data_IF_529569879731
#
_entry.id   IF_529569879731
#
_cell.length_a   1.000
_cell.length_b   1.000
_cell.length_c   1.000
_cell.angle_alpha   90.00
_cell.angle_beta   90.00
_cell.angle_gamma   90.00
#
_symmetry.space_group_name_H-M   'P 1'
#
loop_
_entity.id
_entity.type
_entity.pdbx_description
1 polymer ?
#
# COMPACT_ATOMS: atom_id res chain seq x y z
N UNK A 1 16.79 11.19 -20.49
CA UNK A 1 15.43 12.21 -19.68
C UNK A 1 16.27 13.05 -18.74
N UNK A 2 15.51 14.47 -18.44
CA UNK A 2 16.44 15.67 -18.23
C UNK A 2 15.18 16.43 -17.39
N UNK A 3 15.57 16.67 -16.27
CA UNK A 3 14.90 17.54 -14.89
C UNK A 3 15.31 18.46 -15.10
N UNK A 4 14.00 19.30 -15.20
CA UNK A 4 13.84 21.30 -15.22
C UNK A 4 14.84 21.59 -13.89
N UNK A 5 15.21 22.55 -13.85
CA UNK A 5 15.93 23.26 -12.81
C UNK A 5 14.86 23.53 -11.70
N UNK A 6 13.92 23.59 -12.46
CA UNK A 6 13.05 23.52 -10.86
C UNK A 6 12.75 22.56 -10.45
N UNK A 7 13.37 21.36 -10.90
CA UNK A 7 12.68 19.84 -10.68
C UNK A 7 11.17 19.37 -10.35
N UNK A 8 10.09 20.56 -10.76
CA UNK A 8 8.87 19.86 -11.05
C UNK A 8 8.50 19.41 -12.22
N UNK A 9 9.45 19.21 -13.11
CA UNK A 9 8.81 18.62 -14.01
C UNK A 9 10.06 17.77 -15.19
N UNK A 10 9.32 16.70 -15.58
CA UNK A 10 10.71 16.03 -16.75
C UNK A 10 9.84 16.12 -17.78
N UNK A 11 10.80 15.94 -19.25
CA UNK A 11 10.56 15.63 -20.40
C UNK A 11 11.11 14.38 -20.93
N UNK A 12 9.81 13.01 -21.57
CA UNK A 12 10.34 12.38 -22.22
C UNK A 12 9.70 12.42 -23.26
N UNK A 13 10.63 11.49 -24.36
CA UNK A 13 9.85 11.24 -25.60
C UNK A 13 10.52 9.71 -26.25
N UNK A 14 9.53 8.60 -25.89
CA UNK A 14 9.77 7.65 -26.92
C UNK A 14 9.52 6.85 -28.26
N UNK A 15 10.45 7.26 -28.80
CA UNK A 15 10.07 6.79 -30.21
C UNK A 15 10.62 5.91 -31.11
N UNK A 16 10.32 4.96 -29.86
CA UNK A 16 10.91 3.00 -30.31
C UNK A 16 9.86 2.35 -29.99
N UNK A 17 10.32 0.88 -30.56
CA UNK A 17 9.69 -0.31 -29.55
C UNK A 17 10.73 -1.05 -28.73
N UNK A 18 9.82 -0.91 -27.08
CA UNK A 18 10.38 -1.02 -25.93
C UNK A 18 10.21 -3.19 -25.93
N UNK A 19 11.08 -3.68 -25.46
CA UNK A 19 10.87 -4.81 -25.17
C UNK A 19 10.28 -4.64 -23.64
N UNK A 20 9.63 -5.96 -23.33
CA UNK A 20 8.89 -6.31 -22.22
C UNK A 20 10.71 -5.68 -20.75
N UNK A 21 11.54 -6.20 -20.78
CA UNK A 21 12.91 -6.48 -19.59
C UNK A 21 12.55 -4.38 -19.95
N UNK A 22 12.93 -4.04 -21.57
CA UNK A 22 13.31 -2.84 -21.71
C UNK A 22 12.41 -1.53 -21.01
N UNK A 23 11.12 -1.80 -21.28
CA UNK A 23 10.38 -1.02 -20.70
C UNK A 23 10.18 -1.14 -19.38
N UNK A 24 10.71 -2.49 -18.55
CA UNK A 24 10.67 -2.37 -16.81
C UNK A 24 12.04 -1.58 -16.89
N UNK A 25 13.25 -1.58 -17.42
CA UNK A 25 14.19 -1.13 -17.12
C UNK A 25 13.56 0.72 -16.85
N UNK A 26 13.26 1.36 -18.13
CA UNK A 26 12.31 2.43 -18.41
C UNK A 26 12.10 2.84 -16.86
N UNK A 27 10.86 2.07 -16.77
CA UNK A 27 9.94 2.33 -15.52
C UNK A 27 10.39 2.25 -14.29
N UNK A 28 12.18 1.91 -13.69
CA UNK A 28 12.19 1.38 -12.81
C UNK A 28 13.50 2.76 -13.13
N UNK A 29 14.02 3.34 -14.13
CA UNK A 29 14.40 5.30 -14.37
C UNK A 29 13.76 6.22 -14.26
N UNK A 30 12.10 6.21 -14.38
CA UNK A 30 11.12 7.13 -13.86
C UNK A 30 10.93 7.25 -12.87
N UNK A 31 10.92 6.09 -11.87
CA UNK A 31 10.81 6.08 -10.66
C UNK A 31 12.07 6.70 -10.03
N UNK A 32 13.50 6.52 -9.99
CA UNK A 32 14.14 7.11 -9.86
C UNK A 32 14.20 8.72 -10.54
N UNK A 33 13.93 9.21 -11.05
CA UNK A 33 13.14 10.74 -11.56
C UNK A 33 12.19 11.17 -10.68
N UNK A 34 11.17 10.17 -10.54
CA UNK A 34 10.02 11.08 -9.80
C UNK A 34 10.27 11.52 -8.30
N UNK A 35 11.52 10.63 -7.74
CA UNK A 35 11.86 10.77 -6.59
C UNK A 35 12.44 11.91 -5.94
N UNK A 36 13.40 12.88 -7.47
CA UNK A 36 13.91 13.58 -7.15
C UNK A 36 12.91 14.68 -7.78
N UNK A 37 11.73 14.60 -7.80
CA UNK A 37 10.95 15.74 -8.25
C UNK A 37 10.41 16.24 -7.52
N UNK A 38 9.89 17.67 -7.38
CA UNK A 38 9.15 18.55 -6.31
C UNK A 38 7.42 18.91 -6.60
N UNK A 39 6.49 18.61 -5.65
CA UNK A 39 6.86 17.95 -4.57
C UNK A 39 7.40 17.21 -4.08
N UNK A 40 8.14 17.09 -2.94
CA UNK A 40 8.83 16.08 -2.26
C UNK A 40 7.62 14.68 -2.51
N UNK A 41 7.84 13.49 -2.78
CA UNK A 41 7.24 12.51 -2.40
C UNK A 41 7.40 12.05 -0.94
N UNK A 42 5.77 12.39 -0.93
CA UNK A 42 5.61 12.26 0.60
C UNK A 42 5.86 11.37 1.57
N UNK A 43 7.02 11.92 2.85
CA UNK A 43 8.16 11.34 3.36
C UNK A 43 7.49 10.87 4.93
N UNK A 44 5.93 10.52 4.88
CA UNK A 44 5.70 9.63 5.42
C UNK A 44 5.73 8.05 5.85
N UNK A 45 6.53 7.34 5.55
CA UNK A 45 6.95 6.05 5.49
C UNK A 45 7.54 6.08 6.90
N UNK A 46 6.85 5.33 8.07
CA UNK A 46 6.58 4.43 9.31
C UNK A 46 7.85 3.80 9.56
N UNK A 47 8.20 2.74 10.33
CA UNK A 47 9.13 2.96 10.79
C UNK A 47 10.10 1.77 10.63
N UNK A 48 11.62 1.52 10.30
CA UNK A 48 12.69 0.51 9.74
C UNK A 48 12.46 -0.34 10.58
N UNK A 49 12.62 -1.46 10.27
CA UNK A 49 13.24 -3.02 10.27
C UNK A 49 14.58 -3.29 10.52
N UNK A 50 15.52 -3.77 11.51
CA UNK A 50 16.73 -4.72 11.88
C UNK A 50 17.73 -5.33 10.57
N UNK A 51 16.45 -5.58 9.78
CA UNK A 51 17.32 -6.41 8.93
C UNK A 51 17.52 -6.38 7.10
N UNK A 52 17.33 -5.10 7.35
CA UNK A 52 16.97 -4.41 5.50
C UNK A 52 16.54 -5.18 4.13
N UNK A 53 15.97 -6.56 4.92
CA UNK A 53 15.18 -6.70 4.04
C UNK A 53 13.88 -6.32 3.15
N UNK A 54 13.09 -5.13 4.27
CA UNK A 54 12.10 -4.81 4.39
C UNK A 54 11.67 -3.77 5.09
N UNK A 55 11.04 -2.38 4.47
CA UNK A 55 10.50 -1.12 5.20
C UNK A 55 9.44 -1.60 5.94
N UNK A 56 9.94 -1.55 7.21
CA UNK A 56 8.69 -2.02 8.19
C UNK A 56 8.38 -0.33 8.53
N UNK A 57 6.65 -0.11 8.91
CA UNK A 57 5.66 0.66 8.77
C UNK A 57 5.17 0.35 9.77
N UNK A 58 5.48 1.53 10.92
CA UNK A 58 4.58 1.77 12.33
C UNK A 58 2.96 2.28 11.83
N UNK A 59 2.11 2.06 12.33
CA UNK A 59 0.82 2.23 11.77
C UNK A 59 0.62 2.71 10.20
N UNK A 60 0.35 1.59 9.26
CA UNK A 60 0.17 1.57 7.78
C UNK A 60 -1.24 1.71 7.80
N UNK A 61 -1.26 2.70 6.83
CA UNK A 61 -2.97 2.25 6.08
C UNK A 61 -2.95 1.18 5.84
N UNK A 62 -3.57 0.44 6.23
CA UNK A 62 -3.75 -1.41 5.30
C UNK A 62 -5.98 -0.96 4.66
N UNK A 63 -5.87 -1.64 4.13
CA UNK A 63 -7.37 -1.62 3.60
C UNK A 63 -7.66 -3.04 3.14
N UNK A 64 -8.11 -4.07 3.51
CA UNK A 64 -8.65 -5.31 3.00
C UNK A 64 -9.97 -5.28 2.36
N UNK A 65 -10.05 -6.11 1.74
CA UNK A 65 -11.49 -6.37 1.08
C UNK A 65 -11.95 -7.67 0.51
N UNK A 66 -12.95 -8.41 0.36
CA UNK A 66 -13.41 -10.27 0.12
C UNK A 66 -13.34 -9.29 -1.52
N UNK A 67 -12.82 -10.29 -2.81
CA UNK A 67 -13.35 -10.16 -3.98
C UNK A 67 -14.39 -11.44 -4.14
N UNK A 68 -14.96 -11.72 -5.30
CA UNK A 68 -15.87 -12.14 -5.80
C UNK A 68 -15.53 -13.88 -6.22
N UNK A 69 -13.86 -13.75 -6.20
CA UNK A 69 -13.69 -14.91 -6.28
C UNK A 69 -12.71 -15.60 -5.18
N UNK A 70 -13.32 -15.05 -3.79
CA UNK A 70 -13.10 -15.81 -3.10
C UNK A 70 -11.76 -15.43 -2.67
N UNK A 71 -10.93 -15.30 -3.05
CA UNK A 71 -10.19 -14.09 -2.56
C UNK A 71 -9.71 -12.78 -2.14
N UNK A 72 -9.02 -12.49 -1.29
CA UNK A 72 -8.61 -11.41 -0.55
C UNK A 72 -7.91 -10.18 -0.52
N UNK A 73 -8.38 -9.16 -0.98
CA UNK A 73 -7.21 -8.37 -0.90
C UNK A 73 -7.09 -7.13 -0.19
N UNK A 74 -5.78 -7.34 -0.37
CA UNK A 74 -4.80 -6.57 0.75
C UNK A 74 -4.16 -5.12 0.05
N UNK A 75 -4.45 -3.86 0.14
CA UNK A 75 -3.72 -2.67 0.09
C UNK A 75 -3.22 -2.01 1.02
N UNK A 76 -1.95 -1.90 1.17
CA UNK A 76 -0.73 -1.69 1.80
C UNK A 76 0.02 -0.05 1.41
N UNK A 77 -0.94 0.61 2.21
CA UNK A 77 0.02 2.30 1.74
C UNK A 77 1.64 2.22 2.24
N UNK A 78 2.35 1.96 1.15
CA UNK A 78 3.31 2.14 1.64
C UNK A 78 3.99 3.81 1.34
N UNK A 79 5.05 4.40 2.08
CA UNK A 79 5.43 5.55 1.58
C UNK A 79 6.79 5.49 0.81
N UNK A 80 6.66 6.52 0.03
CA UNK A 80 7.84 6.53 -1.11
C UNK A 80 7.32 5.75 -2.38
N UNK A 81 6.81 4.49 -2.09
CA UNK A 81 6.71 3.58 -3.04
C UNK A 81 5.05 3.53 -3.29
N UNK A 82 4.10 4.16 -3.04
CA UNK A 82 2.77 4.51 -3.08
C UNK A 82 2.30 2.58 -2.47
N UNK A 83 0.53 3.16 -3.35
CA UNK A 83 -0.15 1.27 -2.52
C UNK A 83 0.80 -0.18 -3.45
N UNK A 84 0.90 -1.13 -2.26
CA UNK A 84 1.23 -2.27 -2.82
C UNK A 84 -0.07 -3.08 -2.54
N UNK A 85 -0.05 -4.03 -3.43
CA UNK A 85 -2.02 -4.59 -3.64
C UNK A 85 -1.43 -5.88 -3.54
N UNK A 86 -2.06 -6.78 -3.08
CA UNK A 86 -1.74 -8.18 -2.95
C UNK A 86 -3.13 -8.70 -3.32
N UNK A 87 -3.15 -9.77 -4.11
CA UNK A 87 -4.58 -10.78 -3.94
C UNK A 87 -4.37 -12.19 -3.17
N UNK A 88 -4.82 -12.51 -2.48
CA UNK A 88 -4.25 -13.15 -1.49
C UNK A 88 -5.40 -14.55 -1.52
N UNK A 89 -5.31 -15.54 -1.79
CA UNK A 89 -6.44 -16.91 -1.33
C UNK A 89 -6.85 -17.36 0.23
N UNK A 90 -8.33 -17.04 -0.10
CA UNK A 90 -8.78 -17.55 1.27
C UNK A 90 -8.24 -18.49 2.60
N UNK A 91 -8.07 -19.84 1.43
CA UNK A 91 -7.18 -20.62 2.66
C UNK A 91 -6.03 -20.01 2.88
N UNK A 92 -5.25 -19.35 2.10
CA UNK A 92 -3.74 -18.63 3.08
C UNK A 92 -4.47 -17.40 4.19
N UNK A 93 -5.55 -16.97 3.58
CA UNK A 93 -6.05 -15.94 4.58
C UNK A 93 -6.40 -16.37 6.13
N UNK A 94 -6.54 -18.02 6.09
CA UNK A 94 -7.31 -18.49 7.16
C UNK A 94 -6.14 -18.92 7.97
N UNK A 95 -4.80 -18.86 7.29
CA UNK A 95 -3.74 -19.26 8.80
C UNK A 95 -3.29 -17.61 8.88
N UNK A 96 -3.21 -16.50 8.02
CA UNK A 96 -3.33 -14.95 9.37
C UNK A 96 -4.16 -14.96 9.87
N UNK A 97 -5.45 -14.97 9.86
CA UNK A 97 -6.74 -14.76 10.49
C UNK A 97 -6.14 -15.28 12.24
N UNK A 98 -5.77 -17.23 11.97
CA UNK A 98 -5.42 -17.77 13.21
C UNK A 98 -4.45 -17.49 13.88
N UNK A 99 -3.08 -17.20 13.31
CA UNK A 99 -2.40 -16.24 13.85
C UNK A 99 -2.76 -14.79 14.71
N UNK A 100 -3.23 -13.98 14.02
CA UNK A 100 -3.91 -13.06 14.60
C UNK A 100 -4.80 -13.46 15.99
N UNK A 101 -5.55 -13.49 15.16
CA UNK A 101 -6.64 -14.25 16.68
C UNK A 101 -5.60 -14.55 18.25
N UNK A 102 -4.78 -15.76 17.93
CA UNK A 102 -3.89 -16.28 18.98
C UNK A 102 -3.13 -14.81 19.70
N UNK A 103 -2.48 -14.02 19.01
CA UNK A 103 -1.62 -13.41 19.58
C UNK A 103 -2.13 -11.54 19.93
N UNK A 104 -3.79 -11.49 19.42
CA UNK A 104 -4.09 -10.12 19.53
C UNK A 104 -5.37 -10.26 20.69
N UNK A 105 -4.91 -9.10 21.55
CA UNK A 105 -5.84 -9.10 23.06
C UNK A 105 -7.45 -9.59 22.66
N UNK A 106 -7.95 -10.32 23.12
CA UNK A 106 -9.31 -10.74 22.83
C UNK A 106 -10.26 -9.50 23.51
N UNK A 107 -10.98 -8.45 22.93
CA UNK A 107 -11.59 -7.44 22.90
C UNK A 107 -12.57 -6.60 21.89
N UNK A 108 -13.68 -6.85 21.57
CA UNK A 108 -14.20 -6.37 20.89
C UNK A 108 -13.98 -6.45 19.50
N UNK A 109 -13.93 -6.79 18.46
CA UNK A 109 -13.94 -6.53 17.15
C UNK A 109 -14.90 -5.37 16.59
N UNK A 110 -14.71 -4.27 16.09
CA UNK A 110 -15.72 -3.16 15.99
C UNK A 110 -16.34 -3.43 14.31
N UNK A 111 -15.78 -4.30 13.57
CA UNK A 111 -16.24 -5.08 12.56
C UNK A 111 -17.68 -5.16 11.95
N UNK A 112 -18.03 -5.56 13.12
CA UNK A 112 -19.74 -5.76 13.46
C UNK A 112 -20.65 -4.81 14.45
N UNK A 113 -19.90 -3.88 14.65
CA UNK A 113 -20.90 -3.07 15.62
C UNK A 113 -21.99 -2.43 14.33
N UNK A 114 -23.12 -3.26 14.52
CA UNK A 114 -24.15 -2.71 13.80
C UNK A 114 -24.33 -0.78 14.73
N UNK A 115 -24.59 -0.37 13.77
CA UNK A 115 -25.17 1.28 14.60
C UNK A 115 -26.85 0.77 14.78
N UNK A 116 -26.41 0.52 16.60
CA UNK A 116 -28.07 0.37 16.69
C UNK A 116 -28.22 1.81 17.07
N UNK A 117 -28.03 2.95 16.49
CA UNK A 117 -28.48 3.96 16.96
C UNK A 117 -30.44 4.00 17.58
N UNK A 118 -30.72 3.66 17.85
CA UNK A 118 -32.21 4.26 18.16
C UNK A 118 -32.46 4.99 19.35
N UNK A 119 -32.46 6.30 19.14
CA UNK A 119 -31.87 7.33 20.00
C UNK A 119 -33.89 6.80 20.57
N UNK A 120 -33.76 6.72 22.03
CA UNK A 120 -35.18 6.59 22.51
C UNK A 120 -34.72 7.60 24.05
N UNK A 121 -35.55 8.90 24.35
CA UNK A 121 -35.92 9.98 24.51
C UNK A 121 -36.54 9.11 25.50
N UNK A 122 -36.49 9.19 27.30
CA UNK A 122 -37.87 9.32 27.90
C UNK A 122 -37.77 9.85 29.32
N UNK A 123 -37.71 10.81 29.83
CA UNK A 123 -38.54 11.21 31.46
C UNK A 123 -36.99 11.22 32.56
#
# INVERSE_FOLDING_TARGET
>A
MKLSDGKKSVSLSINETLSASELTTLIAELAVIRANMLPEVSIKPPINSDDGTASMQDDPRLVISRLKDNRIRFWLRNAGLSWLIFDIPSNQASSIRDYLVANIQTGTSDLFRDDDGDGNTHH
#
